data_IF_026185281993
#
_entry.id   IF_026185281993
#
_cell.length_a   1.000
_cell.length_b   1.000
_cell.length_c   1.000
_cell.angle_alpha   90.00
_cell.angle_beta   90.00
_cell.angle_gamma   90.00
#
_symmetry.space_group_name_H-M   'P 1'
#
loop_
_entity.id
_entity.type
_entity.pdbx_description
1 polymer ?
#
# COMPACT_ATOMS: atom_id res chain seq x y z
N UNK A 1 -8.66 -1.46 -0.80
CA UNK A 1 -7.27 -2.26 0.00
C UNK A 1 -6.44 -2.66 -1.27
N UNK A 2 -6.61 -2.63 -2.58
CA UNK A 2 -6.14 -3.15 -3.43
C UNK A 2 -4.61 -2.83 -4.05
N UNK A 3 -4.29 -1.34 -3.49
CA UNK A 3 -2.95 -0.72 -4.16
C UNK A 3 -2.04 -1.27 -2.89
N UNK A 4 -2.28 -1.23 -1.74
CA UNK A 4 -1.24 -2.20 -0.85
C UNK A 4 -0.48 -3.24 -1.55
N UNK A 5 -1.46 -4.36 -1.96
CA UNK A 5 -0.94 -5.64 -2.36
C UNK A 5 -0.78 -5.49 -3.76
N UNK A 6 -1.06 -4.73 -4.92
CA UNK A 6 -0.43 -3.87 -6.01
C UNK A 6 1.01 -3.28 -5.89
N UNK A 7 1.48 -2.08 -4.76
CA UNK A 7 2.52 -1.76 -5.03
C UNK A 7 3.75 -2.23 -4.33
N UNK A 8 3.11 -3.66 -2.87
CA UNK A 8 4.15 -4.34 -2.19
C UNK A 8 4.07 -5.43 -2.29
N UNK A 9 3.32 -6.43 -3.34
CA UNK A 9 3.28 -7.19 -3.42
C UNK A 9 2.63 -8.27 -1.99
N UNK A 10 2.14 -7.80 -1.17
CA UNK A 10 1.76 -7.79 -0.12
C UNK A 10 0.32 -8.89 0.33
N UNK A 11 0.27 -10.07 0.78
CA UNK A 11 -1.23 -10.91 0.91
C UNK A 11 -1.87 -10.04 1.87
N UNK A 12 -3.48 -10.82 1.85
CA UNK A 12 -4.08 -9.91 2.88
C UNK A 12 -3.92 -10.28 3.93
N UNK A 13 -3.25 -11.61 4.25
CA UNK A 13 -3.35 -12.32 5.20
C UNK A 13 -2.22 -11.17 6.27
N UNK A 14 -1.21 -10.52 5.55
CA UNK A 14 -0.10 -9.54 6.34
C UNK A 14 -0.63 -8.49 6.61
N UNK A 15 -2.14 -7.83 6.15
CA UNK A 15 -2.92 -6.73 6.32
C UNK A 15 -3.72 -7.01 7.37
N UNK A 16 -4.15 -8.02 7.53
CA UNK A 16 -5.16 -8.55 8.45
C UNK A 16 -4.52 -8.06 9.77
N UNK A 17 -3.57 -8.86 10.43
CA UNK A 17 -2.93 -8.64 12.00
C UNK A 17 -2.95 -6.70 11.79
N UNK A 18 -2.87 -5.85 10.81
CA UNK A 18 -2.36 -4.35 10.71
C UNK A 18 -3.33 -3.77 11.47
N UNK A 19 -3.41 -3.05 12.29
CA UNK A 19 -3.92 -1.95 13.01
C UNK A 19 -4.57 -0.97 11.78
N UNK A 20 -5.57 -0.09 11.36
CA UNK A 20 -6.42 0.59 10.48
C UNK A 20 -5.17 1.85 10.62
N UNK A 21 -4.81 2.15 11.41
CA UNK A 21 -3.90 3.37 11.25
C UNK A 21 -2.24 3.02 10.68
N UNK A 22 -1.97 1.95 10.48
CA UNK A 22 -0.80 1.45 10.25
C UNK A 22 -1.06 1.23 8.24
N UNK A 23 -2.61 0.61 8.16
CA UNK A 23 -2.53 0.64 7.28
C UNK A 23 -2.95 1.59 6.28
N UNK A 24 -3.25 2.68 6.60
CA UNK A 24 -3.09 4.45 6.16
C UNK A 24 -2.16 4.72 6.09
N UNK A 25 -1.45 4.52 6.61
CA UNK A 25 0.43 5.39 6.86
C UNK A 25 0.85 4.32 4.95
N UNK A 26 0.79 2.90 4.99
CA UNK A 26 1.29 2.36 3.86
C UNK A 26 0.63 2.91 2.85
N UNK A 27 -0.85 2.93 2.83
CA UNK A 27 -1.54 3.96 1.84
C UNK A 27 -1.34 4.48 1.27
N UNK A 28 -0.71 5.83 2.19
CA UNK A 28 0.10 6.85 1.82
C UNK A 28 0.96 6.82 0.95
N UNK A 29 1.86 5.79 1.61
CA UNK A 29 2.96 5.64 0.49
C UNK A 29 3.35 4.48 -0.62
N UNK A 30 2.15 3.89 -0.95
CA UNK A 30 1.73 3.35 -1.92
C UNK A 30 1.22 4.34 -3.02
N UNK A 31 0.46 5.69 -2.77
CA UNK A 31 0.07 6.38 -3.18
C UNK A 31 0.98 7.45 -4.20
N UNK A 32 2.14 7.79 -2.82
CA UNK A 32 3.50 8.53 -3.62
C UNK A 32 3.99 7.85 -4.19
N UNK A 33 4.04 6.51 -4.45
CA UNK A 33 5.21 5.49 -4.88
C UNK A 33 4.49 5.73 -6.49
N UNK A 34 3.17 4.89 -6.39
CA UNK A 34 2.58 4.84 -8.12
C UNK A 34 2.26 6.49 -9.01
N UNK A 35 2.32 7.24 -7.67
CA UNK A 35 2.36 8.56 -8.64
C UNK A 35 4.07 8.86 -9.14
N UNK A 36 4.70 8.37 -8.65
CA UNK A 36 6.23 8.31 -9.13
C UNK A 36 7.24 7.75 -10.20
N UNK A 37 5.93 6.91 -10.38
CA UNK A 37 6.35 5.75 -11.31
C UNK A 37 5.87 5.88 -12.84
N UNK A 38 4.87 6.99 -12.79
CA UNK A 38 4.08 7.31 -14.18
C UNK A 38 4.90 8.52 -14.63
N UNK A 39 5.91 9.04 -14.13
CA UNK A 39 7.08 10.26 -14.89
C UNK A 39 8.22 9.83 -15.51
N UNK A 40 8.11 8.61 -16.57
CA UNK A 40 9.30 8.93 -17.37
C UNK A 40 8.85 8.14 -18.62
#
# INVERSE_FOLDING_TARGET
MADLAAVFGWSPAMMDPMPPAELMRWHARAVARGSAETED
#
